data_IF_926809211962
#
_entry.id   IF_926809211962
#
_cell.length_a   1.000
_cell.length_b   1.000
_cell.length_c   1.000
_cell.angle_alpha   90.00
_cell.angle_beta   90.00
_cell.angle_gamma   90.00
#
_symmetry.space_group_name_H-M   'P 1'
#
loop_
_entity.id
_entity.type
_entity.pdbx_description
1 polymer ?
#
# COMPACT_ATOMS: atom_id res chain seq x y z
N UNK A 1 9.45 -18.90 -11.79
CA UNK A 1 8.48 -19.15 -11.07
C UNK A 1 8.41 -20.90 -11.63
N UNK A 2 7.81 -21.26 -10.54
CA UNK A 2 7.44 -22.88 -10.35
C UNK A 2 5.24 -22.46 -9.98
N UNK A 3 4.88 -23.38 -10.74
CA UNK A 3 3.36 -23.33 -10.04
C UNK A 3 3.06 -24.97 -9.43
N UNK A 4 2.09 -24.49 -8.63
CA UNK A 4 1.31 -25.92 -7.90
C UNK A 4 -0.03 -25.75 -7.79
N UNK A 5 -0.45 -26.89 -8.01
CA UNK A 5 -2.08 -27.13 -7.95
C UNK A 5 -2.47 -27.68 -6.22
N UNK A 6 -3.31 -26.85 -5.63
CA UNK A 6 -3.86 -27.47 -4.58
C UNK A 6 -5.28 -27.83 -4.73
N UNK A 7 -6.18 -28.37 -3.61
CA UNK A 7 -7.67 -28.38 -3.80
C UNK A 7 -7.80 -26.79 -3.56
N UNK A 8 -9.04 -26.73 -4.16
CA UNK A 8 -9.51 -25.19 -3.92
C UNK A 8 -10.73 -25.37 -3.16
N UNK A 9 -10.86 -24.05 -2.02
CA UNK A 9 -12.41 -24.11 -1.44
C UNK A 9 -13.56 -24.19 -2.58
N UNK A 10 -14.31 -24.69 -2.09
CA UNK A 10 -15.78 -24.88 -2.64
C UNK A 10 -16.40 -23.14 -3.18
N UNK A 11 -17.16 -23.37 -4.25
CA UNK A 11 -17.79 -21.39 -4.34
C UNK A 11 -18.80 -20.90 -3.16
N UNK A 12 -19.22 -22.29 -2.45
CA UNK A 12 -19.81 -21.65 -1.27
C UNK A 12 -18.88 -21.36 -0.05
N UNK A 13 -17.95 -22.31 0.05
CA UNK A 13 -16.88 -21.65 0.65
C UNK A 13 -16.03 -20.76 0.61
N UNK A 14 -15.73 -20.43 -0.55
CA UNK A 14 -15.10 -19.02 -1.11
C UNK A 14 -15.47 -17.84 -0.89
N UNK A 15 -16.37 -17.27 -0.93
CA UNK A 15 -18.03 -16.51 -0.15
C UNK A 15 -18.00 -16.45 1.17
N UNK A 16 -17.90 -17.51 2.29
CA UNK A 16 -17.55 -17.34 3.13
C UNK A 16 -16.30 -16.79 3.67
N UNK A 17 -15.28 -17.57 3.19
CA UNK A 17 -14.19 -17.09 3.44
C UNK A 17 -13.95 -15.43 2.92
N UNK A 18 -14.42 -15.30 1.88
CA UNK A 18 -13.81 -13.43 1.50
C UNK A 18 -15.19 -13.02 2.37
N UNK A 19 -16.36 -13.02 2.83
CA UNK A 19 -17.18 -12.40 3.94
C UNK A 19 -16.36 -11.99 4.68
N UNK A 20 -15.91 -13.17 5.37
CA UNK A 20 -15.11 -12.87 6.68
C UNK A 20 -13.74 -11.79 6.45
N UNK A 21 -13.06 -11.94 5.24
CA UNK A 21 -11.97 -10.98 5.67
C UNK A 21 -12.55 -9.67 4.82
N UNK A 22 -13.77 -9.09 3.96
CA UNK A 22 -14.05 -8.54 4.11
C UNK A 22 -14.74 -7.37 5.69
N UNK A 23 -15.59 -8.51 6.41
CA UNK A 23 -16.33 -7.54 7.70
C UNK A 23 -14.75 -7.39 8.71
N UNK A 24 -14.37 -8.59 8.15
CA UNK A 24 -12.42 -8.23 9.17
C UNK A 24 -11.83 -7.22 8.92
N UNK A 25 -11.61 -6.69 7.58
CA UNK A 25 -11.29 -5.55 6.70
C UNK A 25 -11.37 -4.59 7.37
N UNK A 26 -13.03 -3.88 7.31
CA UNK A 26 -13.97 -3.02 7.05
C UNK A 26 -13.71 -3.17 8.78
N UNK A 27 -14.35 -3.60 9.73
CA UNK A 27 -13.91 -3.75 11.22
C UNK A 27 -12.62 -2.80 12.07
N UNK A 28 -11.02 -3.26 11.24
CA UNK A 28 -9.96 -3.01 11.41
C UNK A 28 -9.88 -1.39 11.09
N UNK A 29 -10.04 -1.85 9.91
CA UNK A 29 -9.73 -0.23 9.24
C UNK A 29 -10.50 1.25 9.46
N UNK A 30 -11.72 1.19 10.43
CA UNK A 30 -12.40 2.03 10.64
C UNK A 30 -11.92 2.48 11.82
N UNK A 31 -10.94 1.60 12.98
CA UNK A 31 -10.21 1.99 13.64
C UNK A 31 -8.28 2.20 13.76
N UNK A 32 -8.22 1.37 12.14
CA UNK A 32 -6.97 1.91 12.42
C UNK A 32 -6.57 2.84 11.07
N UNK A 33 -7.05 3.53 10.65
CA UNK A 33 -6.92 4.69 9.05
C UNK A 33 -5.79 5.11 9.29
N UNK A 34 -6.36 5.86 10.40
CA UNK A 34 -5.40 7.25 10.94
C UNK A 34 -4.16 6.84 10.91
N UNK A 35 -3.46 5.43 11.91
CA UNK A 35 -2.38 5.01 11.79
C UNK A 35 -1.53 4.71 10.61
N UNK A 36 -2.51 3.91 9.56
CA UNK A 36 -2.08 3.86 8.27
C UNK A 36 -1.44 5.16 7.57
N UNK A 37 -2.59 5.94 7.69
CA UNK A 37 -2.09 7.48 6.65
C UNK A 37 -0.90 7.82 7.79
N UNK A 38 -1.16 8.14 9.34
CA UNK A 38 0.11 8.69 9.72
C UNK A 38 0.27 10.09 9.17
N UNK A 39 -1.52 11.23 9.15
CA UNK A 39 -1.30 12.47 9.53
C UNK A 39 -0.93 13.22 10.06
N UNK A 40 -0.03 14.10 9.67
CA UNK A 40 0.64 15.65 10.98
C UNK A 40 -0.32 15.59 11.94
N UNK A 41 0.15 16.30 12.64
CA UNK A 41 -1.06 17.08 13.62
C UNK A 41 -1.50 18.50 12.88
N UNK A 42 -1.05 18.91 12.25
CA UNK A 42 -1.73 20.12 11.40
C UNK A 42 -2.58 19.93 10.62
N UNK A 43 -2.56 18.53 10.00
CA UNK A 43 -3.50 18.48 8.96
C UNK A 43 -4.86 17.64 9.40
N UNK A 44 -5.81 18.35 9.46
CA UNK A 44 -7.39 17.40 9.85
C UNK A 44 -7.87 17.09 8.54
N UNK A 45 -7.74 16.19 8.56
CA UNK A 45 -7.95 15.05 7.66
C UNK A 45 -9.74 15.12 7.30
N UNK A 46 -10.19 15.55 8.80
CA UNK A 46 -12.08 15.85 8.44
C UNK A 46 -12.57 17.33 8.24
N UNK A 47 -11.98 18.14 7.60
CA UNK A 47 -11.82 19.01 6.99
C UNK A 47 -12.67 19.26 5.57
N UNK A 48 -13.48 20.11 5.47
CA UNK A 48 -13.90 20.44 4.34
C UNK A 48 -13.46 21.23 3.68
N UNK A 49 -12.60 22.15 4.02
CA UNK A 49 -11.51 23.06 2.98
C UNK A 49 -10.92 22.45 1.80
N UNK A 50 -11.01 22.93 0.88
CA UNK A 50 -10.40 22.56 -0.41
C UNK A 50 -8.59 21.89 -0.41
N UNK A 51 -8.34 23.54 0.32
CA UNK A 51 -6.82 23.68 0.58
C UNK A 51 -6.34 22.28 1.67
N UNK A 52 -7.13 21.90 2.67
CA UNK A 52 -6.72 21.32 3.72
C UNK A 52 -6.86 19.75 2.92
N UNK A 53 -8.02 19.40 1.97
CA UNK A 53 -7.65 18.12 1.42
C UNK A 53 -6.48 18.26 -0.18
N UNK A 54 -5.92 19.26 -0.12
CA UNK A 54 -5.09 19.65 -1.18
C UNK A 54 -3.56 19.03 -0.22
N UNK A 55 -3.65 19.48 0.84
CA UNK A 55 -2.13 19.06 1.67
C UNK A 55 -2.19 17.80 1.91
N UNK A 56 -3.87 17.63 2.68
CA UNK A 56 -3.64 15.93 2.88
C UNK A 56 -2.90 15.00 1.32
N UNK A 57 -3.68 15.38 0.27
CA UNK A 57 -3.29 14.21 -0.81
C UNK A 57 -1.56 14.28 -0.99
N UNK A 58 -1.26 15.69 -0.96
CA UNK A 58 0.10 15.92 -1.57
C UNK A 58 1.21 15.51 -0.35
N UNK A 59 0.45 15.29 1.13
CA UNK A 59 1.43 14.72 2.22
C UNK A 59 1.50 13.02 2.04
N UNK A 60 -0.16 12.75 1.11
CA UNK A 60 -0.02 10.86 1.42
C UNK A 60 1.05 10.55 0.23
N UNK A 61 1.23 11.31 -0.58
CA UNK A 61 1.87 11.08 -2.03
C UNK A 61 3.52 11.05 -1.67
N UNK A 62 4.47 12.30 -0.85
CA UNK A 62 5.49 11.86 -0.16
C UNK A 62 5.61 10.48 0.54
N UNK A 63 4.69 10.43 1.16
CA UNK A 63 4.52 9.61 2.31
C UNK A 63 4.65 7.96 1.58
N UNK A 64 3.75 8.06 0.53
CA UNK A 64 3.88 6.52 -0.05
C UNK A 64 5.43 6.36 -0.83
N UNK A 65 5.65 7.49 -1.80
CA UNK A 65 6.85 7.75 -2.39
C UNK A 65 8.19 7.12 -1.80
N UNK A 66 8.02 7.40 -0.25
CA UNK A 66 8.99 7.18 0.83
C UNK A 66 8.77 5.63 1.31
N UNK A 67 7.63 5.38 1.66
CA UNK A 67 7.55 3.78 2.14
C UNK A 67 7.57 2.72 1.44
N UNK A 68 8.24 2.55 0.08
CA UNK A 68 8.49 1.83 -0.88
C UNK A 68 10.01 0.96 -0.66
N UNK A 69 9.38 -0.54 0.11
CA UNK A 69 10.83 -1.08 0.69
C UNK A 69 11.42 -0.52 1.92
N UNK A 70 10.51 -0.02 2.73
CA UNK A 70 11.32 0.80 3.77
C UNK A 70 10.48 0.10 4.95
N UNK A 71 10.97 -0.04 6.59
CA UNK A 71 9.89 -0.20 7.28
C UNK A 71 9.29 0.70 7.63
N UNK A 72 7.69 0.27 7.96
CA UNK A 72 6.69 1.41 8.10
C UNK A 72 7.03 2.01 9.28
N UNK A 73 7.05 2.02 10.24
CA UNK A 73 7.18 2.31 11.32
C UNK A 73 8.20 3.95 11.46
N UNK A 74 9.47 3.54 10.54
CA UNK A 74 10.53 4.39 10.53
C UNK A 74 10.20 5.46 9.88
N UNK A 75 8.90 4.92 8.08
CA UNK A 75 8.48 5.78 7.61
C UNK A 75 7.47 6.61 7.70
N UNK A 76 6.60 6.32 9.05
CA UNK A 76 5.43 7.04 9.75
C UNK A 76 6.47 7.94 10.56
N UNK A 77 7.53 7.62 11.24
CA UNK A 77 8.58 8.83 12.16
C UNK A 77 8.73 9.95 10.95
N UNK A 78 9.41 9.45 9.82
CA UNK A 78 10.71 10.44 8.79
C UNK A 78 9.75 11.34 8.46
N UNK A 79 8.21 10.80 7.90
CA UNK A 79 7.21 11.07 6.80
C UNK A 79 6.93 12.81 7.81
N UNK A 80 6.41 12.25 9.00
CA UNK A 80 5.98 13.18 10.28
C UNK A 80 6.94 14.95 10.66
N UNK A 81 7.98 13.81 10.78
CA UNK A 81 9.27 14.70 10.82
C UNK A 81 9.55 16.02 10.05
N UNK A 82 9.47 15.40 8.73
CA UNK A 82 9.79 16.30 7.81
C UNK A 82 8.45 17.05 7.45
N UNK A 83 7.29 16.58 7.52
CA UNK A 83 5.96 17.29 7.48
C UNK A 83 5.81 18.85 8.48
N UNK A 84 6.41 18.32 9.78
CA UNK A 84 6.15 19.65 11.16
C UNK A 84 8.00 20.12 10.71
N UNK A 85 8.40 19.72 10.22
CA UNK A 85 9.80 20.82 10.26
C UNK A 85 9.79 21.59 9.03
N UNK A 86 9.28 21.39 7.73
CA UNK A 86 9.25 21.99 6.28
C UNK A 86 7.71 22.92 6.84
N UNK A 87 6.95 22.09 7.49
CA UNK A 87 5.58 22.99 7.56
C UNK A 87 4.89 22.74 6.09
N UNK A 88 4.17 24.12 5.15
CA UNK A 88 3.46 23.93 4.24
C UNK A 88 4.60 24.23 2.92
N UNK A 89 5.82 24.14 3.32
CA UNK A 89 6.82 24.37 2.55
C UNK A 89 7.59 22.96 1.63
N UNK A 90 7.10 21.83 2.30
CA UNK A 90 7.62 20.55 1.93
C UNK A 90 6.13 20.29 0.91
N UNK A 91 4.90 20.55 1.59
CA UNK A 91 4.03 20.32 0.64
C UNK A 91 3.29 20.91 -0.75
N UNK A 92 4.17 22.47 -0.60
CA UNK A 92 3.74 23.27 -1.95
C UNK A 92 5.17 23.77 -2.52
N UNK A 93 6.37 23.46 -1.62
CA UNK A 93 7.55 24.78 -2.13
C UNK A 93 8.65 23.65 -2.32
N UNK A 94 8.97 22.12 -2.06
CA UNK A 94 9.87 21.38 -1.68
C UNK A 94 10.77 21.20 -2.20
N UNK A 95 10.92 22.39 -3.69
CA UNK A 95 12.48 22.80 -4.28
C UNK A 95 12.78 23.97 -3.46
N UNK A 96 12.79 24.06 -2.81
CA UNK A 96 13.03 25.33 -1.75
C UNK A 96 13.49 24.90 -0.64
N UNK A 97 13.82 23.16 -0.22
CA UNK A 97 14.16 22.90 0.72
C UNK A 97 15.71 22.33 0.47
N UNK A 98 16.76 22.82 1.63
CA UNK A 98 18.40 22.67 1.27
C UNK A 98 18.40 21.02 1.44
N UNK A 99 18.69 20.44 0.95
CA UNK A 99 19.16 18.97 0.34
C UNK A 99 19.84 18.38 1.98
N UNK A 100 20.61 19.60 2.84
CA UNK A 100 21.30 19.52 3.70
C UNK A 100 20.77 18.94 4.52
N UNK A 101 19.43 20.00 4.86
CA UNK A 101 18.72 19.70 5.84
C UNK A 101 17.36 18.55 6.07
N UNK A 102 17.08 18.33 4.69
CA UNK A 102 16.28 17.23 4.96
C UNK A 102 17.05 15.50 5.00
N UNK A 103 18.40 15.96 4.96
CA UNK A 103 19.13 14.83 5.09
C UNK A 103 19.73 14.54 5.91
N UNK A 104 19.90 15.71 7.25
CA UNK A 104 19.69 15.83 8.79
C UNK A 104 18.55 15.26 9.24
N UNK A 105 17.50 15.43 8.98
CA UNK A 105 16.24 14.53 9.63
C UNK A 105 16.07 13.41 9.02
N UNK A 106 16.78 12.67 7.64
CA UNK A 106 16.54 11.44 7.53
C UNK A 106 17.75 10.67 8.33
N UNK A 107 19.01 11.06 8.76
CA UNK A 107 20.22 10.57 9.16
C UNK A 107 19.10 10.28 10.77
N UNK A 108 18.76 11.68 11.51
CA UNK A 108 17.94 11.06 12.69
C UNK A 108 17.25 10.25 13.10
N UNK A 109 16.54 10.08 11.92
CA UNK A 109 15.67 8.57 11.62
C UNK A 109 15.82 7.47 11.38
N UNK A 110 16.83 7.27 10.11
CA UNK A 110 16.82 6.27 9.46
C UNK A 110 18.58 5.88 9.83
N UNK A 111 18.79 6.32 10.80
CA UNK A 111 20.61 6.53 11.35
C UNK A 111 21.67 7.07 10.14
N UNK A 112 22.66 7.20 10.20
CA UNK A 112 23.88 7.69 9.64
C UNK A 112 23.82 7.19 8.37
N UNK A 113 23.87 5.87 8.04
CA UNK A 113 23.80 4.74 6.91
C UNK A 113 22.13 4.83 6.23
N UNK A 114 21.04 5.37 7.18
CA UNK A 114 19.81 5.08 6.32
C UNK A 114 19.56 3.35 6.73
N UNK A 115 20.01 2.89 7.18
CA UNK A 115 20.16 1.29 7.51
C UNK A 115 18.80 0.82 8.77
N UNK A 116 18.36 2.01 9.19
CA UNK A 116 17.19 1.89 10.33
C UNK A 116 15.67 1.90 8.86
N UNK A 117 15.72 2.46 8.13
CA UNK A 117 14.80 3.20 7.09
C UNK A 117 14.45 2.13 6.50
N UNK A 118 15.76 1.53 5.49
CA UNK A 118 16.01 0.80 3.95
C UNK A 118 16.44 -0.58 4.87
N UNK A 119 16.68 -1.61 4.48
CA UNK A 119 17.04 -3.05 4.71
C UNK A 119 18.36 -2.82 3.67
N UNK A 120 19.70 -2.62 4.02
CA UNK A 120 20.84 -2.32 3.28
C UNK A 120 21.05 -3.97 3.00
N UNK A 121 20.95 -4.76 1.84
CA UNK A 121 21.21 -6.04 1.50
C UNK A 121 20.80 -6.56 0.45
N UNK A 122 19.09 -6.26 0.38
CA UNK A 122 18.06 -6.57 -0.79
C UNK A 122 18.46 -5.52 -1.65
N UNK A 123 19.30 -4.60 -1.79
CA UNK A 123 18.91 -3.42 -2.75
C UNK A 123 20.50 -3.63 -3.80
N UNK A 124 21.12 -4.38 -3.93
CA UNK A 124 21.94 -4.45 -4.66
C UNK A 124 23.16 -3.56 -4.89
N UNK A 125 23.50 -3.28 -3.25
CA UNK A 125 24.68 -1.98 -3.36
C UNK A 125 23.82 -0.25 -3.57
N UNK A 126 22.86 0.01 -3.82
CA UNK A 126 22.52 1.05 -4.01
C UNK A 126 22.09 1.43 -1.75
N UNK A 127 22.42 2.84 -2.08
CA UNK A 127 23.18 3.42 -0.48
C UNK A 127 21.28 3.49 -0.08
N UNK A 128 21.09 3.23 0.56
CA UNK A 128 19.59 3.47 1.56
C UNK A 128 19.18 5.23 1.53
N UNK A 129 19.91 6.25 1.44
CA UNK A 129 20.19 7.31 1.15
C UNK A 129 19.57 8.09 -0.29
N UNK A 130 20.54 7.43 -1.09
CA UNK A 130 20.45 7.53 -2.34
C UNK A 130 18.94 7.05 -2.90
N UNK A 131 18.16 6.09 -2.38
CA UNK A 131 16.32 5.58 -2.26
C UNK A 131 15.87 6.94 -1.79
N UNK A 132 15.95 7.35 -0.67
CA UNK A 132 14.96 8.36 0.39
C UNK A 132 15.29 9.58 -1.01
N UNK A 133 16.37 10.45 -1.36
CA UNK A 133 16.67 11.47 -2.08
C UNK A 133 15.96 10.74 -3.89
N UNK A 134 16.21 10.01 -4.33
CA UNK A 134 15.51 10.12 -5.64
C UNK A 134 13.62 10.06 -5.34
N UNK A 135 13.41 9.39 -4.51
CA UNK A 135 11.87 9.34 -4.26
C UNK A 135 11.17 10.81 -4.02
N UNK A 136 12.24 11.13 -2.98
CA UNK A 136 11.91 12.91 -2.66
C UNK A 136 11.89 13.85 -3.98
N UNK A 137 13.17 13.54 -4.77
CA UNK A 137 13.13 14.25 -6.42
C UNK A 137 12.30 14.30 -6.90
N UNK A 138 11.23 12.88 -7.18
CA UNK A 138 10.52 12.55 -7.84
C UNK A 138 9.49 13.32 -7.61
N UNK A 139 8.73 13.28 -6.18
CA UNK A 139 7.35 14.56 -5.90
C UNK A 139 8.26 15.44 -5.98
N UNK A 140 9.17 16.47 -5.64
CA UNK A 140 9.63 17.27 -5.26
C UNK A 140 9.57 17.96 -7.33
N UNK A 141 9.87 17.15 -8.14
CA UNK A 141 9.85 17.28 -9.85
C UNK A 141 8.31 17.84 -9.57
N UNK A 142 7.39 16.57 -9.01
CA UNK A 142 5.67 16.56 -9.64
C UNK A 142 4.90 17.92 -8.82
N UNK A 143 5.63 18.76 -7.96
CA UNK A 143 4.99 19.37 -7.19
C UNK A 143 5.11 20.67 -8.12
N UNK A 144 6.76 20.91 -8.45
CA UNK A 144 7.42 21.56 -9.21
C UNK A 144 6.15 21.78 -11.15
N UNK A 145 5.89 20.42 -11.07
CA UNK A 145 5.16 20.34 -12.58
C UNK A 145 3.44 20.89 -12.29
N UNK A 146 2.83 20.87 -11.22
CA UNK A 146 1.84 21.07 -10.60
C UNK A 146 1.49 22.78 -10.98
N UNK A 147 2.98 23.65 -10.20
CA UNK A 147 3.09 24.69 -9.88
C UNK A 147 3.36 25.34 -10.93
N UNK A 148 4.19 25.02 -12.22
CA UNK A 148 3.94 25.02 -13.51
C UNK A 148 2.67 25.04 -14.92
N UNK A 149 2.01 23.90 -14.33
CA UNK A 149 0.92 23.58 -15.36
C UNK A 149 -0.18 24.80 -14.43
N UNK A 150 -0.41 25.47 -13.69
CA UNK A 150 -1.19 25.90 -12.91
C UNK A 150 -2.15 24.91 -12.00
N UNK A 151 -2.29 23.49 -11.74
CA UNK A 151 -2.45 22.70 -11.53
C UNK A 151 -2.75 22.75 -9.78
N UNK A 152 -3.93 21.59 -9.08
CA UNK A 152 -3.70 21.35 -7.76
C UNK A 152 -4.26 19.80 -7.64
N UNK A 153 -3.20 18.99 -6.84
CA UNK A 153 -3.66 18.08 -6.99
C UNK A 153 -4.97 17.19 -6.62
N UNK A 154 -5.09 17.78 -5.65
CA UNK A 154 -6.74 17.40 -5.53
C UNK A 154 -7.87 17.44 -5.91
N UNK A 155 -7.66 19.11 -7.09
CA UNK A 155 -8.60 18.77 -8.05
C UNK A 155 -8.22 18.31 -9.75
N UNK A 156 -7.13 18.13 -9.81
CA UNK A 156 -6.64 16.77 -10.78
C UNK A 156 -7.39 15.46 -10.74
N UNK A 157 -6.84 14.94 -9.16
CA UNK A 157 -7.13 13.12 -8.85
C UNK A 157 -9.22 13.55 -9.13
N UNK A 158 -9.45 14.35 -8.57
CA UNK A 158 -11.26 14.33 -8.58
C UNK A 158 -11.22 14.38 -9.51
N UNK A 159 -11.11 15.38 -10.81
CA UNK A 159 -10.73 14.96 -12.36
C UNK A 159 -11.05 13.64 -12.97
N UNK A 160 -9.93 13.58 -13.10
CA UNK A 160 -9.21 12.21 -13.39
C UNK A 160 -10.26 11.29 -12.81
N UNK A 161 -10.83 11.15 -11.67
CA UNK A 161 -11.75 9.86 -11.60
C UNK A 161 -12.86 10.00 -12.01
N UNK A 162 -13.87 11.33 -12.24
CA UNK A 162 -14.68 11.88 -12.94
C UNK A 162 -14.56 10.87 -14.50
N UNK A 163 -13.74 11.13 -14.85
CA UNK A 163 -13.19 11.17 -16.37
C UNK A 163 -12.70 9.95 -17.34
N UNK A 164 -12.15 9.18 -16.22
CA UNK A 164 -11.16 8.13 -16.46
C UNK A 164 -11.51 7.06 -15.09
N UNK A 165 -12.11 7.18 -14.50
CA UNK A 165 -12.57 6.13 -13.37
C UNK A 165 -10.93 5.84 -12.23
N UNK A 166 -11.15 4.83 -11.25
CA UNK A 166 -10.18 4.74 -10.29
C UNK A 166 -8.90 4.32 -11.11
N UNK A 167 -8.83 3.25 -11.87
CA UNK A 167 -8.39 2.96 -13.11
C UNK A 167 -7.30 4.12 -13.68
N UNK A 168 -8.22 5.04 -14.50
CA UNK A 168 -7.26 6.10 -15.09
C UNK A 168 -6.39 6.91 -13.79
N UNK A 169 -7.00 7.46 -12.41
CA UNK A 169 -6.23 8.07 -11.61
C UNK A 169 -4.83 6.90 -11.74
N UNK A 170 -5.26 5.74 -11.54
CA UNK A 170 -3.75 4.92 -11.18
C UNK A 170 -3.03 4.95 -12.38
N UNK A 171 -3.44 4.52 -13.74
CA UNK A 171 -2.55 4.94 -14.79
C UNK A 171 -1.59 6.76 -14.83
N UNK A 172 -2.55 7.47 -14.67
CA UNK A 172 -2.16 8.32 -14.31
C UNK A 172 -0.41 8.71 -13.68
N UNK A 173 -0.48 8.22 -12.48
CA UNK A 173 0.19 8.37 -11.25
C UNK A 173 1.23 7.44 -11.61
N UNK A 174 1.07 6.24 -12.16
CA UNK A 174 1.89 5.41 -12.08
C UNK A 174 3.20 5.68 -13.42
N UNK A 175 2.06 6.02 -14.39
CA UNK A 175 2.80 6.41 -16.05
C UNK A 175 3.55 7.80 -16.19
N UNK A 176 3.19 8.72 -15.06
CA UNK A 176 3.17 10.01 -14.95
C UNK A 176 5.22 10.22 -14.78
N UNK A 177 5.48 10.79 -15.71
CA UNK A 177 7.03 10.55 -15.75
C UNK A 177 8.11 10.70 -14.84
N UNK A 178 7.14 11.94 -14.38
CA UNK A 178 8.04 12.96 -12.76
C UNK A 178 7.96 11.67 -11.86
N UNK A 179 7.04 10.26 -11.31
CA UNK A 179 6.57 9.79 -10.52
C UNK A 179 7.05 8.32 -10.84
N UNK A 180 6.85 8.14 -12.11
CA UNK A 180 7.70 6.49 -12.22
C UNK A 180 8.65 6.10 -11.91
N UNK A 181 9.95 7.10 -12.23
CA UNK A 181 11.16 7.27 -11.39
C UNK A 181 11.16 6.61 -10.12
N UNK A 182 10.50 7.39 -9.02
CA UNK A 182 10.13 6.82 -7.75
C UNK A 182 9.44 5.80 -7.64
N UNK A 183 8.80 4.99 -8.48
CA UNK A 183 7.87 3.72 -8.44
C UNK A 183 8.54 2.20 -8.05
N UNK A 184 8.52 1.45 -7.76
CA UNK A 184 9.22 0.69 -7.49
C UNK A 184 8.22 -0.89 -8.33
N UNK A 185 8.79 -1.24 -9.42
CA UNK A 185 8.14 -2.27 -10.20
C UNK A 185 7.08 -1.24 -11.38
N UNK A 186 7.05 -2.48 -12.40
CA UNK A 186 5.56 -2.13 -13.23
C UNK A 186 4.46 -2.24 -13.10
N UNK A 187 4.04 -2.52 -11.80
CA UNK A 187 2.34 -2.78 -11.21
C UNK A 187 2.98 -1.95 -9.85
N UNK A 188 2.82 -0.63 -9.77
CA UNK A 188 3.65 -0.10 -8.14
C UNK A 188 2.82 -0.49 -6.98
N UNK A 189 2.99 -1.30 -5.96
CA UNK A 189 1.93 -1.75 -4.85
C UNK A 189 1.74 -0.35 -4.46
N UNK A 190 2.39 0.85 -4.24
CA UNK A 190 2.82 2.26 -3.49
C UNK A 190 1.67 3.02 -4.32
N UNK A 191 1.54 2.78 -5.23
CA UNK A 191 0.72 3.76 -6.90
C UNK A 191 -1.02 3.37 -6.13
N UNK A 192 -1.22 1.87 -5.95
CA UNK A 192 -2.17 1.24 -5.59
C UNK A 192 -2.56 1.78 -4.32
N UNK A 193 -2.08 1.92 -3.43
CA UNK A 193 -2.53 2.21 -1.85
C UNK A 193 -2.43 3.45 -1.79
N UNK A 194 -1.83 4.39 -2.71
CA UNK A 194 -2.17 5.91 -2.46
C UNK A 194 -4.05 5.94 -2.89
N UNK A 195 -3.60 5.55 -4.14
CA UNK A 195 -5.33 5.86 -4.93
C UNK A 195 -6.40 5.49 -3.82
N UNK A 196 -6.07 3.94 -3.33
CA UNK A 196 -6.98 3.45 -2.47
C UNK A 196 -7.16 4.21 -1.28
N UNK A 197 -6.23 5.10 -0.50
CA UNK A 197 -6.59 6.03 0.33
C UNK A 197 -6.89 7.38 0.23
N UNK A 198 -6.74 8.06 -1.35
CA UNK A 198 -8.02 8.64 -2.10
C UNK A 198 -9.09 8.63 -1.78
N UNK A 199 -9.68 7.28 -2.23
CA UNK A 199 -10.38 6.77 -2.50
C UNK A 199 -11.46 6.87 -0.84
N UNK A 200 -10.90 5.86 -0.46
CA UNK A 200 -11.52 5.99 1.45
C UNK A 200 -11.66 7.30 1.96
N UNK A 201 -10.41 8.56 1.67
CA UNK A 201 -10.75 9.47 2.14
C UNK A 201 -12.31 10.85 0.97
N UNK A 202 -12.22 10.70 0.29
CA UNK A 202 -13.13 10.65 -1.15
C UNK A 202 -14.46 10.23 -0.41
N UNK A 203 -14.97 9.50 -0.19
CA UNK A 203 -16.01 8.20 -0.03
C UNK A 203 -16.56 8.34 1.57
N UNK A 204 -15.51 7.86 2.16
CA UNK A 204 -15.74 7.89 4.00
C UNK A 204 -15.82 8.75 4.63
N UNK A 205 -14.42 9.56 4.41
CA UNK A 205 -14.54 11.30 5.04
C UNK A 205 -14.79 12.44 5.12
N UNK A 206 -14.79 12.63 3.57
CA UNK A 206 -15.26 13.89 3.25
C UNK A 206 -16.49 13.48 2.51
N UNK A 207 -17.10 11.95 2.01
CA UNK A 207 -18.65 12.13 1.71
C UNK A 207 -18.67 12.64 0.21
N UNK A 208 -17.97 12.52 -0.83
CA UNK A 208 -17.76 13.38 -2.10
C UNK A 208 -18.75 12.69 -3.29
N UNK A 209 -18.87 11.22 -3.13
CA UNK A 209 -19.48 11.00 -4.29
C UNK A 209 -19.35 10.76 -5.42
N UNK A 210 -18.35 10.77 -5.40
CA UNK A 210 -17.09 10.90 -6.27
C UNK A 210 -16.80 9.22 -6.96
N UNK A 211 -16.62 8.07 -6.37
CA UNK A 211 -16.27 6.80 -6.76
C UNK A 211 -16.61 6.05 -5.38
N UNK A 212 -16.49 5.16 -5.63
CA UNK A 212 -16.83 3.53 -4.93
C UNK A 212 -15.38 2.94 -4.36
N UNK A 213 -15.69 2.66 -3.38
CA UNK A 213 -14.38 1.46 -2.87
C UNK A 213 -14.56 0.29 -3.43
N UNK A 214 -15.72 0.00 -4.01
CA UNK A 214 -16.11 -1.19 -4.71
C UNK A 214 -14.91 -1.40 -6.17
N UNK A 215 -14.35 -0.19 -6.43
CA UNK A 215 -13.52 0.11 -7.84
C UNK A 215 -12.38 0.51 -7.14
N UNK A 216 -11.83 -0.32 -6.18
CA UNK A 216 -10.37 0.09 -5.49
C UNK A 216 -9.53 -1.18 -5.88
N UNK A 217 -7.91 -0.95 -6.14
CA UNK A 217 -7.27 -1.76 -6.81
C UNK A 217 -6.86 -2.65 -5.46
N UNK A 218 -6.65 -4.09 -5.65
CA UNK A 218 -6.03 -4.70 -4.51
C UNK A 218 -4.48 -4.27 -4.78
N UNK A 219 -3.79 -4.44 -3.55
CA UNK A 219 -2.28 -4.33 -3.40
C UNK A 219 -1.94 -5.59 -4.13
N UNK A 220 -2.39 -6.47 -2.78
CA UNK A 220 -2.01 -7.98 -3.25
C UNK A 220 -0.25 -7.91 -2.60
N UNK A 221 0.01 -7.44 -1.28
CA UNK A 221 1.15 -7.88 -0.81
C UNK A 221 1.76 -9.48 -0.61
N UNK A 222 2.83 -10.03 -0.11
CA UNK A 222 3.10 -11.51 -0.05
C UNK A 222 2.42 -11.57 1.29
N UNK A 223 1.85 -11.00 2.03
CA UNK A 223 1.10 -11.20 3.72
C UNK A 223 -0.18 -11.70 2.70
N UNK A 224 -0.94 -10.63 1.95
CA UNK A 224 -2.59 -11.16 1.84
C UNK A 224 -2.21 -12.00 0.37
N UNK A 225 -1.50 -12.28 -0.35
CA UNK A 225 -1.24 -13.28 -1.31
C UNK A 225 -1.11 -14.68 -0.61
N UNK A 226 -0.47 -15.04 0.37
CA UNK A 226 -0.26 -16.15 1.58
C UNK A 226 -1.69 -16.57 1.80
N UNK A 227 -2.32 -15.53 2.59
CA UNK A 227 -3.44 -15.87 3.09
C UNK A 227 -4.57 -16.78 2.19
N UNK A 228 -4.46 -16.17 0.62
CA UNK A 228 -5.17 -16.75 -0.11
C UNK A 228 -4.71 -18.18 -0.39
N UNK A 229 -3.26 -18.10 -0.23
CA UNK A 229 -2.89 -19.46 -0.83
C UNK A 229 -3.16 -20.29 0.68
N UNK A 230 -3.03 -19.99 0.99
CA UNK A 230 -3.29 -20.89 2.63
C UNK A 230 -4.96 -21.27 2.94
N UNK A 231 -5.36 -20.17 2.78
CA UNK A 231 -7.47 -20.69 3.04
C UNK A 231 -7.44 -21.47 1.72
N UNK A 232 -6.58 -22.24 0.43
CA UNK A 232 -7.39 -22.38 -0.37
C UNK A 232 -8.36 -21.56 -1.14
N UNK A 233 -7.80 -20.64 -1.48
CA UNK A 233 -9.03 -19.41 -2.42
C UNK A 233 -8.67 -19.40 -3.57
N UNK A 234 -7.09 -20.23 -3.82
CA UNK A 234 -6.48 -20.16 -4.77
C UNK A 234 -6.27 -21.85 -5.34
N UNK A 235 -6.45 -22.52 -6.42
CA UNK A 235 -6.28 -23.54 -6.73
C UNK A 235 -4.93 -23.69 -7.31
N UNK A 236 -4.46 -22.91 -8.23
CA UNK A 236 -2.66 -22.44 -8.87
C UNK A 236 -2.08 -21.44 -7.78
N UNK A 237 -1.15 -21.98 -7.31
CA UNK A 237 -0.21 -21.31 -6.54
C UNK A 237 1.08 -21.32 -6.92
N UNK A 238 1.40 -19.67 -7.61
CA UNK A 238 2.86 -19.09 -8.02
C UNK A 238 3.89 -19.05 -6.93
N UNK A 239 5.42 -19.40 -6.90
CA UNK A 239 6.45 -19.36 -6.17
C UNK A 239 7.65 -19.80 -6.86
N UNK A 240 8.28 -18.88 -6.13
CA UNK A 240 9.54 -19.11 -6.26
C UNK A 240 10.65 -20.69 -6.61
N UNK A 241 11.20 -20.76 -7.40
CA UNK A 241 11.80 -21.65 -7.89
C UNK A 241 12.69 -22.23 -7.09
N UNK A 242 13.62 -20.54 -7.02
CA UNK A 242 15.28 -21.36 -6.21
C UNK A 242 15.04 -20.74 -4.95
N UNK A 243 13.46 -20.71 -4.37
CA UNK A 243 12.88 -20.54 -2.44
C UNK A 243 11.94 -20.79 -2.59
N UNK A 244 11.62 -22.35 -2.43
CA UNK A 244 10.27 -23.00 -2.51
C UNK A 244 9.13 -23.06 -1.64
N UNK A 245 8.47 -22.96 -2.30
CA UNK A 245 7.30 -22.15 -1.21
C UNK A 245 6.92 -20.41 -0.94
N UNK A 246 8.13 -19.72 -1.14
CA UNK A 246 7.61 -18.53 -1.17
C UNK A 246 7.18 -17.98 -2.71
N UNK A 247 6.07 -18.00 -2.06
CA UNK A 247 4.87 -17.17 -3.46
C UNK A 247 4.91 -15.76 -4.16
N UNK A 248 4.92 -16.22 -5.05
CA UNK A 248 4.88 -15.09 -6.50
C UNK A 248 3.71 -14.02 -6.11
N UNK A 249 3.26 -12.97 -5.17
CA UNK A 249 1.51 -13.12 -5.34
C UNK A 249 1.50 -11.91 -6.29
N UNK A 250 2.46 -10.82 -6.42
CA UNK A 250 1.97 -10.08 -8.24
C UNK A 250 2.22 -10.93 -9.04
N UNK A 251 2.02 -12.12 -9.04
CA UNK A 251 1.64 -12.74 -10.28
C UNK A 251 0.44 -13.49 -9.96
N UNK A 252 -0.43 -13.72 -9.36
CA UNK A 252 -1.75 -13.87 -8.52
C UNK A 252 -2.76 -12.62 -8.61
N UNK A 253 -1.77 -11.87 -8.79
CA UNK A 253 -2.59 -10.61 -8.16
C UNK A 253 -4.08 -10.29 -9.13
N UNK A 254 -3.87 -10.54 -10.71
CA UNK A 254 -5.24 -10.43 -11.65
C UNK A 254 -5.89 -11.23 -11.38
N UNK A 255 -5.56 -13.34 -10.76
CA UNK A 255 -6.82 -13.71 -10.24
C UNK A 255 -7.54 -13.69 -9.20
N UNK A 256 -6.53 -12.96 -8.07
CA UNK A 256 -7.10 -12.53 -6.81
C UNK A 256 -8.15 -11.58 -7.05
N UNK A 257 -7.85 -10.40 -7.55
CA UNK A 257 -8.69 -9.46 -8.14
C UNK A 257 -9.95 -10.02 -8.60
N UNK A 258 -9.61 -10.55 -9.55
CA UNK A 258 -11.18 -10.94 -10.23
C UNK A 258 -11.70 -12.47 -9.64
N UNK A 259 -11.14 -13.06 -9.07
CA UNK A 259 -11.60 -13.70 -7.79
C UNK A 259 -12.76 -12.89 -6.54
N UNK A 260 -12.40 -11.58 -6.05
CA UNK A 260 -13.10 -11.36 -5.42
C UNK A 260 -13.97 -10.14 -5.63
N UNK A 261 -13.60 -9.88 -7.45
CA UNK A 261 -15.09 -8.86 -7.72
C UNK A 261 -16.04 -10.06 -8.44
N UNK A 262 -15.62 -11.09 -9.28
CA UNK A 262 -16.52 -12.07 -9.19
C UNK A 262 -17.83 -12.07 -7.81
N UNK A 263 -17.62 -12.25 -7.08
CA UNK A 263 -18.59 -12.51 -5.68
C UNK A 263 -19.07 -10.91 -5.37
N UNK A 264 -18.74 -9.84 -5.48
CA UNK A 264 -19.56 -8.52 -5.38
C UNK A 264 -18.79 -7.59 -4.51
N UNK A 265 -17.59 -8.21 -4.08
CA UNK A 265 -17.18 -7.69 -2.60
C UNK A 265 -16.10 -6.04 -2.74
N UNK A 266 -15.89 -5.78 -1.40
CA UNK A 266 -15.23 -4.53 -1.84
C UNK A 266 -13.83 -4.91 -1.72
N UNK A 267 -13.41 -4.33 -2.90
CA UNK A 267 -11.28 -5.16 -3.12
C UNK A 267 -10.81 -4.65 -1.87
N UNK A 268 -11.07 -3.01 -1.17
CA UNK A 268 -10.43 -2.28 -0.76
C UNK A 268 -10.61 -3.43 1.29
N UNK A 269 -11.36 -3.74 1.45
CA UNK A 269 -11.53 -4.20 3.02
C UNK A 269 -11.11 -5.92 2.67
N UNK A 270 -11.25 -6.17 1.56
CA UNK A 270 -10.93 -7.81 1.48
C UNK A 270 -9.41 -8.12 1.82
N UNK A 271 -8.67 -7.19 1.05
CA UNK A 271 -7.16 -6.52 1.00
C UNK A 271 -6.68 -6.59 2.52
N UNK A 272 -7.42 -5.15 2.81
CA UNK A 272 -6.88 -5.31 3.98
C UNK A 272 -7.68 -6.31 5.16
N UNK A 273 -8.12 -7.14 5.33
CA UNK A 273 -8.48 -8.20 5.81
C UNK A 273 -7.59 -9.31 6.44
N UNK A 274 -7.44 -9.44 4.80
CA UNK A 274 -6.27 -10.60 4.61
C UNK A 274 -5.02 -9.94 5.44
N UNK A 275 -4.64 -9.02 4.76
CA UNK A 275 -3.20 -8.17 5.68
C UNK A 275 -3.71 -8.07 7.12
N UNK A 276 -4.76 -7.89 7.52
CA UNK A 276 -4.83 -8.00 9.06
C UNK A 276 -4.44 -8.89 9.77
N UNK A 277 -4.89 -10.31 9.32
CA UNK A 277 -4.94 -11.69 9.82
C UNK A 277 -3.38 -11.88 10.23
N UNK A 278 -3.07 -11.90 9.33
CA UNK A 278 -1.30 -11.17 9.34
C UNK A 278 -0.75 -10.44 10.50
N UNK A 279 -1.21 -9.30 10.62
CA UNK A 279 -0.54 -8.15 11.93
C UNK A 279 -0.88 -8.25 12.59
N UNK A 280 -2.44 -9.10 12.87
CA UNK A 280 -3.00 -9.43 14.10
C UNK A 280 -2.33 -11.00 14.69
N UNK A 281 -1.27 -11.52 13.69
CA UNK A 281 -0.67 -12.55 14.61
C UNK A 281 -1.31 -14.27 14.02
N UNK A 282 -2.13 -14.16 13.50
CA UNK A 282 -3.14 -15.11 12.91
C UNK A 282 -2.29 -16.39 11.89
N UNK A 283 -2.35 -15.25 10.69
CA UNK A 283 -1.27 -16.29 9.84
C UNK A 283 0.00 -15.46 9.40
N UNK A 284 0.61 -16.29 10.80
CA UNK A 284 2.38 -15.63 10.59
C UNK A 284 3.46 -16.65 9.41
N UNK A 285 4.12 -16.15 9.15
CA UNK A 285 5.40 -16.78 8.24
C UNK A 285 5.69 -18.43 8.59
N UNK A 286 6.00 -18.11 10.12
CA UNK A 286 6.08 -19.27 10.99
C UNK A 286 4.89 -19.66 11.95
N UNK A 287 4.55 -20.99 12.04
CA UNK A 287 3.39 -21.30 13.29
C UNK A 287 2.41 -20.21 13.49
N UNK A 288 1.44 -20.25 12.16
CA UNK A 288 0.43 -19.93 12.23
C UNK A 288 -0.47 -19.68 13.26
N UNK A 289 -1.26 -18.86 13.59
CA UNK A 289 -2.17 -19.05 15.20
C UNK A 289 -3.48 -19.89 14.38
N UNK A 290 -3.77 -21.11 13.67
CA UNK A 290 -4.82 -21.46 13.00
C UNK A 290 -5.87 -21.87 13.94
N UNK A 291 -6.16 -22.03 15.52
CA UNK A 291 -7.04 -22.39 16.26
C UNK A 291 -7.68 -20.96 16.55
N UNK A 292 -7.36 -19.83 16.82
CA UNK A 292 -7.99 -19.07 17.49
C UNK A 292 -8.24 -17.81 15.81
N UNK A 293 -7.67 -18.34 14.46
CA UNK A 293 -8.03 -17.50 13.27
C UNK A 293 -9.73 -17.60 12.64
N UNK A 294 -9.98 -16.27 12.36
CA UNK A 294 -11.21 -16.01 11.95
C UNK A 294 -11.73 -17.33 11.20
N UNK A 295 -10.60 -17.95 9.88
CA UNK A 295 -10.90 -18.35 8.96
C UNK A 295 -10.89 -19.68 9.77
N UNK A 296 -10.84 -20.39 11.00
CA UNK A 296 -10.27 -22.09 11.31
C UNK A 296 -11.08 -22.93 10.93
N UNK A 297 -12.40 -22.22 10.68
CA UNK A 297 -13.69 -23.52 10.49
C UNK A 297 -13.55 -24.20 8.67
N UNK A 298 -13.43 -23.21 7.85
CA UNK A 298 -13.03 -23.14 6.68
C UNK A 298 -12.06 -23.04 5.86
N UNK A 299 -10.63 -22.52 6.42
CA UNK A 299 -9.31 -22.60 5.59
C UNK A 299 -9.05 -24.28 5.39
N UNK A 300 -8.21 -23.90 4.40
CA UNK A 300 -8.06 -25.73 4.78
C UNK A 300 -6.18 -26.01 4.75
N UNK A 301 -5.67 -24.61 5.17
CA UNK A 301 -4.42 -24.31 6.26
C UNK A 301 -3.11 -24.72 5.41
N UNK A 302 -3.00 -24.07 4.05
CA UNK A 302 -2.08 -24.79 3.46
C UNK A 302 -0.82 -23.79 4.16
N UNK A 303 0.00 -25.01 5.11
CA UNK A 303 1.09 -23.98 5.93
C UNK A 303 2.49 -23.80 5.52
N UNK A 304 2.51 -25.04 4.00
CA UNK A 304 3.85 -24.91 3.59
C UNK A 304 3.98 -23.37 2.93
N UNK A 305 3.10 -22.59 2.45
CA UNK A 305 2.94 -21.93 1.39
C UNK A 305 3.50 -20.03 2.46
N UNK A 306 4.39 -19.48 2.33
CA UNK A 306 4.99 -18.75 2.96
C UNK A 306 5.56 -17.05 2.21
N UNK A 307 5.23 -15.68 2.25
CA UNK A 307 5.66 -14.70 1.93
C UNK A 307 6.90 -14.52 1.60
N UNK A 308 7.66 -14.63 2.69
CA UNK A 308 9.60 -13.70 2.66
C UNK A 308 10.04 -14.97 3.24
N UNK A 309 9.31 -15.75 4.08
CA UNK A 309 10.79 -16.90 5.21
C UNK A 309 10.65 -18.34 4.27
N UNK A 310 11.87 -18.49 4.07
CA UNK A 310 11.92 -20.29 3.73
C UNK A 310 11.40 -21.07 4.68
N UNK A 311 10.48 -21.97 4.62
CA UNK A 311 9.65 -23.29 5.23
C UNK A 311 10.70 -24.11 5.12
N UNK A 312 11.70 -24.53 6.12
CA UNK A 312 12.12 -25.60 5.66
C UNK A 312 11.86 -26.53 6.62
N UNK A 313 11.63 -27.86 6.00
CA UNK A 313 11.10 -28.62 6.49
C UNK A 313 12.27 -29.95 6.76
#
# INVERSE_FOLDING_TARGET
>A
MATEKQLSLSQEEKIVVLNILEDYGRSNWLVRWKDNMSLPSNIDPYSNDEFVKEKVFRYLLIRVLINQQAKFEKVRELSIEIAEEFTEKVLFKPYKILETELLKIFRKVAGEKGSLLYKVGSLGGIKPVSLFVYRFKAYEAFIKWLENTKQNLFTLVTSLIKTNGVIGLYNFLKEHPLLEVGWVGNDPKACRMLVNWYLYLMEEVWKMNISSLKDTLMIVDGHVGKVFCRSGLLEEVKYEKKRPFIIEASKMRGEIEELVKSFGLIPFYVDNGAFYLYEDGYCLELDPNCKDCPLTNVCKKYTKWTAYQMFRR
#
